data_IF_027244778588
#
_entry.id   IF_027244778588
#
_cell.length_a   1.000
_cell.length_b   1.000
_cell.length_c   1.000
_cell.angle_alpha   90.00
_cell.angle_beta   90.00
_cell.angle_gamma   90.00
#
_symmetry.space_group_name_H-M   'P 1'
#
loop_
_entity.id
_entity.type
_entity.pdbx_description
1 polymer ?
#
# COMPACT_ATOMS: atom_id res chain seq x y z
N UNK A 1 19.46 7.55 0.66
CA UNK A 1 18.47 6.47 0.11
C UNK A 1 17.44 7.66 -0.04
N UNK A 2 16.33 7.54 -1.46
CA UNK A 2 15.04 8.29 -1.71
C UNK A 2 13.69 7.09 -1.74
N UNK A 3 13.06 6.85 -0.87
CA UNK A 3 11.94 6.17 -0.70
C UNK A 3 10.55 6.70 -1.62
N UNK A 4 10.06 6.08 -2.76
CA UNK A 4 9.08 7.37 -3.05
C UNK A 4 7.43 6.26 -2.90
N UNK A 5 6.34 6.41 -2.31
CA UNK A 5 4.88 5.27 -2.62
C UNK A 5 4.17 6.40 -3.36
N UNK A 6 3.64 5.81 -4.49
CA UNK A 6 2.37 6.15 -5.12
C UNK A 6 1.67 5.48 -5.69
N UNK A 7 0.18 5.59 -4.89
CA UNK A 7 -0.87 5.22 -5.85
C UNK A 7 -1.32 5.78 -7.41
N UNK A 8 -0.87 4.97 -8.31
CA UNK A 8 -1.02 5.58 -9.72
C UNK A 8 -2.26 5.63 -10.33
N UNK A 9 -3.20 4.66 -9.56
CA UNK A 9 -4.72 4.27 -10.15
C UNK A 9 -4.53 3.90 -11.77
N UNK A 10 -3.62 3.40 -11.89
CA UNK A 10 -3.14 2.44 -13.36
C UNK A 10 -2.04 2.95 -14.01
N UNK A 11 -0.85 2.37 -14.11
CA UNK A 11 0.14 2.10 -14.84
C UNK A 11 0.14 2.57 -16.35
N UNK A 12 -0.84 1.97 -16.94
CA UNK A 12 -0.79 1.68 -18.46
C UNK A 12 -1.37 3.47 -18.46
N UNK A 13 -2.17 4.25 -17.73
CA UNK A 13 -2.95 5.10 -18.01
C UNK A 13 -1.61 6.71 -17.17
N UNK A 14 -0.76 6.74 -16.67
CA UNK A 14 0.13 7.19 -16.53
C UNK A 14 1.27 7.31 -16.87
N UNK A 15 1.63 5.94 -17.61
CA UNK A 15 2.60 5.73 -18.70
C UNK A 15 2.18 6.91 -19.44
N UNK A 16 1.32 6.30 -20.22
CA UNK A 16 0.56 7.27 -21.92
C UNK A 16 0.88 8.69 -21.43
N UNK A 17 0.52 8.97 -20.59
CA UNK A 17 0.31 10.80 -19.87
C UNK A 17 1.83 11.39 -19.60
N UNK A 18 2.94 10.21 -19.50
CA UNK A 18 4.50 10.45 -19.73
C UNK A 18 4.65 11.30 -17.78
N UNK A 19 3.57 10.98 -16.99
CA UNK A 19 3.70 11.35 -15.39
C UNK A 19 4.54 10.44 -14.75
N UNK A 20 4.88 9.33 -15.07
CA UNK A 20 5.62 8.51 -14.51
C UNK A 20 7.00 8.78 -14.82
N UNK A 21 7.38 8.69 -16.04
CA UNK A 21 8.66 8.82 -16.73
C UNK A 21 9.13 10.42 -16.11
N UNK A 22 8.32 11.34 -16.16
CA UNK A 22 8.73 13.03 -16.17
C UNK A 22 9.24 12.82 -14.61
N UNK A 23 7.72 11.38 -13.30
CA UNK A 23 8.60 12.23 -12.19
C UNK A 23 9.98 10.98 -12.14
N UNK A 24 10.34 10.39 -12.59
CA UNK A 24 11.30 8.73 -12.46
C UNK A 24 12.65 9.98 -12.82
N UNK A 25 12.54 10.55 -13.95
CA UNK A 25 13.53 11.62 -14.43
C UNK A 25 13.90 12.55 -13.22
N UNK A 26 12.87 13.51 -12.51
CA UNK A 26 12.98 14.31 -11.68
C UNK A 26 13.83 13.89 -10.16
N UNK A 27 12.70 12.48 -9.88
CA UNK A 27 12.85 12.22 -8.79
C UNK A 27 14.21 11.62 -8.55
N UNK A 28 14.31 10.12 -9.41
CA UNK A 28 15.49 9.16 -9.58
C UNK A 28 15.53 8.52 -8.00
N UNK A 29 14.16 7.99 -7.68
CA UNK A 29 14.42 7.51 -6.60
C UNK A 29 14.88 6.14 -6.20
N UNK A 30 15.91 5.78 -5.08
CA UNK A 30 16.49 4.43 -4.74
C UNK A 30 15.28 3.47 -4.92
N UNK A 31 14.43 3.68 -4.27
CA UNK A 31 13.53 2.57 -4.21
C UNK A 31 11.92 3.45 -4.49
N UNK A 32 10.98 2.92 -5.46
CA UNK A 32 9.85 3.31 -5.18
C UNK A 32 8.94 2.13 -5.57
N UNK A 33 7.78 2.55 -4.92
CA UNK A 33 6.37 1.49 -4.51
C UNK A 33 5.06 2.22 -5.10
N UNK A 34 4.49 1.31 -6.02
CA UNK A 34 3.51 1.82 -6.78
C UNK A 34 2.22 0.83 -6.02
N UNK A 35 1.27 1.61 -6.42
CA UNK A 35 0.14 0.87 -5.90
C UNK A 35 -1.26 1.05 -6.92
N UNK A 36 -1.89 0.14 -7.32
CA UNK A 36 -3.38 0.48 -8.41
C UNK A 36 -3.12 0.27 -9.47
N UNK A 37 -1.25 -0.79 -10.07
CA UNK A 37 -1.02 -0.67 -11.29
C UNK A 37 -1.82 -1.11 -12.25
N UNK A 38 -3.06 -1.88 -11.60
CA UNK A 38 -4.11 -2.37 -12.61
C UNK A 38 -3.39 -2.86 -13.87
N UNK A 39 -1.98 -3.38 -14.32
CA UNK A 39 -1.49 -4.34 -15.07
C UNK A 39 -0.58 -5.35 -14.49
N UNK A 40 -0.37 -6.24 -15.26
CA UNK A 40 0.59 -7.11 -15.11
C UNK A 40 1.63 -6.81 -15.67
N UNK A 41 3.18 -7.16 -15.48
CA UNK A 41 4.71 -6.86 -16.27
C UNK A 41 4.34 -7.37 -17.65
N UNK A 42 4.99 -6.12 -18.58
CA UNK A 42 5.16 -6.34 -20.16
C UNK A 42 3.72 -5.14 -20.28
N UNK A 43 2.45 -5.07 -19.60
CA UNK A 43 1.53 -4.93 -20.51
C UNK A 43 1.29 -2.70 -20.24
N UNK A 44 2.71 -2.48 -20.07
CA UNK A 44 3.15 -1.23 -20.28
C UNK A 44 4.49 -1.01 -20.49
N UNK A 45 4.77 0.08 -21.44
CA UNK A 45 5.95 0.28 -22.08
C UNK A 45 6.53 1.15 -20.55
N UNK A 46 7.52 0.30 -20.48
CA UNK A 46 8.46 0.57 -18.98
C UNK A 46 9.83 0.54 -19.24
N UNK A 47 10.59 1.64 -19.58
CA UNK A 47 11.72 1.91 -20.11
C UNK A 47 12.64 2.72 -19.14
N UNK A 48 12.71 1.86 -17.82
CA UNK A 48 13.97 2.72 -16.29
C UNK A 48 15.09 2.08 -16.66
N UNK A 49 15.47 2.78 -17.22
CA UNK A 49 17.22 1.94 -17.22
C UNK A 49 17.88 1.88 -16.06
N UNK A 50 18.60 1.18 -15.04
CA UNK A 50 18.97 0.48 -14.13
C UNK A 50 18.22 0.36 -13.00
N UNK A 51 16.94 0.35 -13.01
CA UNK A 51 16.06 -0.22 -12.54
C UNK A 51 15.86 -2.10 -12.42
N UNK A 52 15.75 -2.53 -11.22
CA UNK A 52 14.66 -4.04 -11.35
C UNK A 52 13.21 -3.45 -11.07
N UNK A 53 12.74 -4.15 -11.60
CA UNK A 53 10.81 -4.45 -11.59
C UNK A 53 10.53 -5.68 -11.09
N UNK A 54 9.56 -5.45 -9.73
CA UNK A 54 9.09 -6.68 -9.07
C UNK A 54 7.67 -6.49 -9.21
N UNK A 55 6.55 -6.98 -9.74
CA UNK A 55 5.63 -6.89 -9.86
C UNK A 55 4.90 -8.17 -8.54
N UNK A 56 3.29 -7.65 -7.97
CA UNK A 56 2.21 -8.71 -7.90
C UNK A 56 0.81 -7.74 -8.75
N UNK A 57 0.64 -8.78 -9.53
CA UNK A 57 -0.60 -8.69 -10.17
C UNK A 57 -1.85 -9.24 -9.51
N UNK A 58 -3.09 -8.94 -9.67
CA UNK A 58 -4.60 -9.35 -9.42
C UNK A 58 -4.28 -9.96 -10.22
N UNK A 59 -4.46 -11.67 -9.66
CA UNK A 59 -5.00 -12.99 -9.96
C UNK A 59 -6.37 -12.80 -10.61
N UNK A 60 -7.54 -12.48 -10.22
CA UNK A 60 -8.19 -12.90 -9.58
C UNK A 60 -9.14 -12.26 -10.82
N UNK A 61 -8.93 -11.09 -10.55
CA UNK A 61 -9.44 -9.70 -11.69
C UNK A 61 -8.52 -8.82 -12.83
N UNK A 62 -8.73 -9.05 -14.28
CA UNK A 62 -7.67 -7.94 -14.55
C UNK A 62 -8.27 -6.59 -14.55
N UNK A 63 -7.32 -5.67 -14.34
CA UNK A 63 -7.32 -4.31 -14.64
C UNK A 63 -7.45 -3.96 -13.03
N UNK A 64 -7.17 -4.62 -12.64
CA UNK A 64 -7.58 -4.39 -11.14
C UNK A 64 -6.71 -4.66 -9.61
N UNK A 65 -6.17 -3.71 -8.81
CA UNK A 65 -5.48 -3.87 -7.76
C UNK A 65 -3.95 -3.28 -8.38
N UNK A 66 -3.26 -4.55 -7.79
CA UNK A 66 -1.62 -4.61 -8.44
C UNK A 66 -0.87 -3.73 -7.52
N UNK A 67 0.25 -4.37 -7.10
CA UNK A 67 1.65 -3.66 -7.00
C UNK A 67 2.74 -3.55 -7.29
N UNK A 68 3.04 -2.67 -7.50
CA UNK A 68 5.10 -2.72 -7.90
C UNK A 68 5.51 -2.01 -6.83
N UNK A 69 7.33 -2.80 -7.00
CA UNK A 69 8.51 -2.29 -6.59
C UNK A 69 9.43 -2.03 -7.49
N UNK A 70 10.02 -0.55 -8.23
CA UNK A 70 11.19 -0.51 -8.66
C UNK A 70 12.24 -0.06 -8.18
N UNK A 71 13.05 -0.56 -8.30
CA UNK A 71 14.39 -0.43 -7.36
C UNK A 71 15.84 -0.73 -7.59
N UNK A 72 16.88 0.58 -8.01
CA UNK A 72 18.44 0.48 -8.52
C UNK A 72 18.83 -0.77 -7.84
N UNK A 73 18.75 -1.05 -6.41
CA UNK A 73 19.80 -2.12 -6.01
C UNK A 73 18.67 -3.49 -6.09
N UNK A 74 19.49 -4.77 -6.55
CA UNK A 74 18.77 -5.88 -6.43
C UNK A 74 18.45 -6.46 -5.10
N UNK A 75 17.24 -6.63 -4.59
CA UNK A 75 16.67 -7.41 -2.99
C UNK A 75 17.57 -8.40 -3.07
N UNK A 76 17.73 -9.10 -2.02
CA UNK A 76 18.30 -10.68 -1.51
C UNK A 76 16.73 -11.29 -1.42
N UNK A 77 15.95 -10.85 -1.46
CA UNK A 77 14.41 -11.79 -1.92
C UNK A 77 13.41 -10.95 -2.35
N UNK A 78 12.45 -11.08 -2.39
CA UNK A 78 10.83 -10.75 -2.94
C UNK A 78 9.83 -11.39 -2.37
N UNK A 79 8.64 -11.08 -1.88
CA UNK A 79 7.91 -11.98 -0.95
C UNK A 79 6.63 -11.07 -1.72
N UNK A 80 5.60 -11.67 -2.28
CA UNK A 80 4.27 -11.61 -2.58
C UNK A 80 2.90 -11.83 -2.11
N UNK A 81 2.23 -10.97 -1.70
CA UNK A 81 1.15 -11.40 -0.28
C UNK A 81 1.62 -11.72 1.03
N UNK A 82 0.38 -11.53 1.64
CA UNK A 82 0.57 -12.28 2.98
C UNK A 82 0.95 -13.58 3.25
N UNK A 83 2.26 -13.84 4.17
CA UNK A 83 2.23 -15.25 4.21
C UNK A 83 0.64 -16.50 4.56
N UNK A 84 0.43 -17.70 3.91
CA UNK A 84 -0.98 -18.12 4.23
C UNK A 84 -0.84 -18.70 5.73
N UNK A 85 -0.19 -18.22 6.47
CA UNK A 85 -0.15 -19.05 7.80
C UNK A 85 -0.39 -18.09 8.28
N UNK A 86 -0.22 -16.59 8.42
CA UNK A 86 -0.61 -15.07 8.78
C UNK A 86 -1.96 -14.72 8.25
N UNK A 87 -2.50 -14.96 7.48
CA UNK A 87 -3.87 -14.75 6.52
C UNK A 87 -4.32 -15.85 7.52
N UNK A 88 -4.57 -16.63 7.67
CA UNK A 88 -5.69 -18.04 8.36
C UNK A 88 -5.34 -18.07 9.75
N UNK A 89 -4.58 -17.40 10.46
CA UNK A 89 -4.12 -17.06 11.61
C UNK A 89 -5.13 -15.76 12.45
N UNK A 90 -4.63 -14.88 11.29
CA UNK A 90 -5.92 -14.20 11.80
C UNK A 90 -6.91 -13.71 10.83
N UNK A 91 -7.93 -15.03 10.27
CA UNK A 91 -8.62 -14.96 9.75
C UNK A 91 -9.03 -14.39 8.21
N UNK A 92 -8.13 -13.98 7.76
CA UNK A 92 -7.92 -13.35 6.97
C UNK A 92 -9.00 -14.30 5.38
N UNK A 93 -9.92 -14.54 5.03
CA UNK A 93 -10.91 -15.25 3.70
C UNK A 93 -11.32 -14.75 3.39
N UNK A 94 -11.92 -15.22 2.16
CA UNK A 94 -12.64 -15.11 0.94
C UNK A 94 -13.62 -13.98 1.21
N UNK A 95 -13.73 -13.08 1.07
CA UNK A 95 -15.24 -12.14 0.97
C UNK A 95 -16.11 -12.34 0.10
N UNK A 96 -17.32 -11.64 -0.86
CA UNK A 96 -18.25 -11.44 -1.86
C UNK A 96 -16.99 -11.40 -2.68
N UNK A 97 -16.02 -10.42 -2.90
CA UNK A 97 -15.08 -10.42 -4.12
C UNK A 97 -14.20 -10.82 -4.20
N UNK A 98 -13.63 -11.88 -3.31
CA UNK A 98 -12.33 -13.01 -2.98
C UNK A 98 -11.98 -12.61 -2.07
N UNK A 99 -10.59 -13.69 -2.53
CA UNK A 99 -9.32 -13.92 -1.28
C UNK A 99 -8.64 -12.53 -1.68
N UNK A 100 -8.77 -11.79 -0.65
CA UNK A 100 -8.23 -9.66 -0.89
C UNK A 100 -6.32 -10.44 -0.99
N UNK A 101 -5.59 -11.48 -1.09
CA UNK A 101 -4.05 -11.85 -1.01
C UNK A 101 -4.22 -12.33 -2.64
N UNK A 102 -5.39 -12.59 -3.05
CA UNK A 102 -4.93 -12.82 -5.09
C UNK A 102 -5.49 -11.76 -5.76
N UNK A 103 -5.30 -10.40 -4.81
CA UNK A 103 -5.68 -9.20 -5.31
C UNK A 103 -4.24 -8.18 -5.36
N UNK A 104 -3.51 -8.92 -5.66
CA UNK A 104 -1.76 -8.63 -6.00
C UNK A 104 -1.41 -7.40 -4.86
N UNK A 105 -1.71 -7.17 -3.76
CA UNK A 105 -1.89 -6.22 -2.97
C UNK A 105 -0.83 -5.87 -1.85
N UNK A 106 -0.08 -7.03 -2.16
CA UNK A 106 1.90 -6.65 -1.09
C UNK A 106 2.88 -7.03 -1.72
N UNK A 107 3.94 -6.42 -1.46
CA UNK A 107 5.62 -6.86 -2.17
C UNK A 107 6.36 -6.46 -0.91
N UNK A 108 7.00 -7.52 -0.44
CA UNK A 108 7.63 -7.24 0.56
C UNK A 108 9.25 -7.91 -0.10
N UNK A 109 10.19 -6.72 -0.15
CA UNK A 109 11.46 -6.68 -0.61
C UNK A 109 12.51 -6.73 0.36
N UNK A 110 13.59 -8.00 0.77
CA UNK A 110 13.87 -7.68 1.52
C UNK A 110 16.06 -7.55 0.75
N UNK A 111 16.28 -6.42 1.40
CA UNK A 111 17.50 -5.89 1.13
C UNK A 111 18.43 -6.27 2.58
N UNK A 112 19.76 -5.95 2.21
CA UNK A 112 20.74 -5.95 3.53
C UNK A 112 20.55 -6.36 5.16
N UNK A 113 19.82 -4.48 4.77
CA UNK A 113 19.82 -3.85 6.28
C UNK A 113 18.74 -3.96 7.04
N UNK A 114 17.39 -3.62 5.42
CA UNK A 114 15.66 -3.70 5.87
C UNK A 114 14.77 -4.21 4.80
N UNK A 115 13.84 -4.27 5.48
CA UNK A 115 12.65 -5.08 4.21
C UNK A 115 12.19 -2.93 3.83
N UNK A 116 11.60 -3.64 2.75
CA UNK A 116 10.28 -2.52 2.21
C UNK A 116 9.20 -3.70 1.60
N UNK A 117 8.06 -3.13 2.08
CA UNK A 117 6.88 -3.49 2.27
C UNK A 117 6.23 -2.62 1.86
N UNK A 118 5.47 -2.33 0.80
CA UNK A 118 4.40 -1.42 -0.47
C UNK A 118 3.37 -2.71 -0.44
N UNK A 119 2.00 -1.96 0.50
CA UNK A 119 0.67 -2.56 0.01
C UNK A 119 -0.33 -1.47 -0.62
N UNK A 120 -1.10 -2.24 -1.21
CA UNK A 120 -2.84 -1.94 -1.09
C UNK A 120 -3.81 -2.32 -0.07
N UNK A 121 -4.08 -1.36 0.90
CA UNK A 121 -5.11 -1.80 1.68
C UNK A 121 -6.60 -1.80 0.97
N UNK A 122 -7.07 -3.24 1.18
CA UNK A 122 -8.84 -3.08 0.67
C UNK A 122 -9.54 -1.76 1.08
N UNK A 123 -10.15 -1.27 0.24
CA UNK A 123 -11.74 -0.34 0.47
C UNK A 123 -12.37 -1.00 1.22
N UNK A 124 -13.49 -0.53 2.37
CA UNK A 124 -14.31 -0.90 3.05
C UNK A 124 -15.75 -0.45 2.35
N UNK A 125 -15.72 0.04 0.69
CA UNK A 125 -16.68 0.49 0.32
C UNK A 125 -17.45 1.18 1.08
N UNK A 126 -18.68 1.95 0.40
CA UNK A 126 -19.41 3.50 0.54
C UNK A 126 -20.54 3.03 1.58
N UNK A 127 -21.16 1.58 1.55
CA UNK A 127 -21.88 0.74 2.10
C UNK A 127 -21.29 0.01 3.44
N UNK A 128 -20.09 0.48 3.39
CA UNK A 128 -19.16 -0.52 4.76
C UNK A 128 -18.61 -1.84 4.85
N UNK A 129 -19.36 -2.60 3.61
CA UNK A 129 -19.98 -4.02 3.95
C UNK A 129 -18.51 -4.49 3.75
N UNK A 130 -17.36 -4.10 3.60
CA UNK A 130 -15.97 -4.79 3.66
C UNK A 130 -15.26 -4.52 4.72
N UNK A 131 -15.92 -3.84 5.90
CA UNK A 131 -15.38 -3.82 7.70
C UNK A 131 -14.55 -4.83 7.72
N UNK A 132 -15.39 -5.92 8.21
CA UNK A 132 -14.79 -7.09 8.53
C UNK A 132 -13.52 -7.28 8.03
N UNK A 133 -13.62 -7.78 6.56
CA UNK A 133 -12.49 -8.05 5.98
C UNK A 133 -11.31 -7.07 6.18
N UNK A 134 -11.39 -6.06 6.18
CA UNK A 134 -10.88 -4.99 6.65
C UNK A 134 -10.34 -4.97 7.95
N UNK A 135 -10.59 -5.09 8.76
CA UNK A 135 -9.85 -5.90 10.47
C UNK A 135 -9.25 -6.99 10.49
N UNK A 136 -9.80 -8.22 9.48
CA UNK A 136 -8.75 -9.11 9.40
C UNK A 136 -7.54 -8.69 8.61
N UNK A 137 -7.54 -8.20 7.14
CA UNK A 137 -6.51 -7.98 6.73
C UNK A 137 -5.74 -6.79 7.19
N UNK A 138 -5.84 -5.74 8.03
CA UNK A 138 -5.07 -5.01 8.96
C UNK A 138 -4.56 -5.77 10.58
N UNK A 139 -5.17 -6.60 10.72
CA UNK A 139 -4.52 -7.43 11.79
C UNK A 139 -3.54 -8.28 10.80
N UNK A 140 -3.48 -9.24 9.78
CA UNK A 140 -3.06 -10.03 9.20
C UNK A 140 -1.75 -9.28 8.32
N UNK A 141 -1.94 -8.25 8.20
CA UNK A 141 -0.49 -6.99 7.35
C UNK A 141 0.50 -6.88 8.66
N UNK A 142 -0.54 -6.33 9.88
CA UNK A 142 0.37 -5.36 10.92
C UNK A 142 1.54 -6.63 11.51
N UNK A 143 0.60 -8.14 11.92
CA UNK A 143 1.17 -8.83 12.21
C UNK A 143 2.28 -9.58 11.21
N UNK A 144 2.77 -9.39 10.04
CA UNK A 144 3.35 -10.15 8.94
C UNK A 144 4.58 -9.14 8.88
N UNK A 145 4.21 -7.71 8.90
CA UNK A 145 5.12 -6.79 9.51
C UNK A 145 6.08 -6.69 10.65
N UNK A 146 5.21 -7.20 11.71
CA UNK A 146 5.78 -6.96 13.13
C UNK A 146 6.99 -8.44 12.75
N UNK A 147 6.36 -9.35 11.81
CA UNK A 147 7.37 -10.84 11.90
C UNK A 147 8.80 -10.47 11.18
N UNK A 148 8.32 -9.70 9.70
CA UNK A 148 9.38 -9.16 9.33
C UNK A 148 10.48 -8.20 10.26
N UNK A 149 9.99 -7.17 10.63
CA UNK A 149 10.54 -6.66 11.96
C UNK A 149 11.44 -7.15 12.88
N UNK A 150 10.96 -8.28 13.17
CA UNK A 150 11.85 -9.26 14.60
C UNK A 150 13.36 -9.80 13.68
N UNK A 151 13.43 -9.85 12.04
CA UNK A 151 14.43 -10.03 11.83
C UNK A 151 15.35 -8.85 11.19
N UNK A 152 14.43 -7.96 10.71
CA UNK A 152 15.33 -6.51 9.95
C UNK A 152 14.03 -5.47 10.17
N UNK A 153 14.60 -4.36 10.45
CA UNK A 153 13.84 -3.18 9.86
C UNK A 153 12.68 -3.28 8.77
N UNK A 154 12.00 -2.62 8.81
CA UNK A 154 10.82 -2.55 8.44
C UNK A 154 10.31 -1.06 8.18
N UNK A 155 10.80 -0.42 6.30
CA UNK A 155 9.90 0.55 6.07
C UNK A 155 8.15 0.01 5.08
N UNK A 156 7.51 0.41 5.93
CA UNK A 156 6.04 0.00 5.33
C UNK A 156 5.88 1.20 4.56
N UNK A 157 5.13 1.33 3.87
CA UNK A 157 4.85 2.37 2.59
C UNK A 157 3.48 1.88 1.76
N UNK A 158 2.42 2.83 1.24
CA UNK A 158 1.61 2.40 0.50
C UNK A 158 -0.05 3.06 0.80
N UNK A 159 -0.61 2.64 0.12
CA UNK A 159 -2.44 3.08 0.33
C UNK A 159 -2.87 2.63 1.43
N UNK A 160 -2.94 3.25 2.92
CA UNK A 160 -4.06 2.38 3.62
C UNK A 160 -5.25 2.48 3.79
N UNK A 161 -5.68 3.45 2.66
CA UNK A 161 -7.37 3.41 2.81
C UNK A 161 -7.72 3.73 4.31
N UNK A 162 -7.17 4.66 5.12
CA UNK A 162 -7.73 5.07 6.18
C UNK A 162 -6.93 6.92 6.28
N UNK A 163 -7.54 8.28 6.90
CA UNK A 163 -6.90 8.89 7.48
C UNK A 163 -6.55 8.57 8.92
N UNK A 164 -5.99 8.75 9.43
CA UNK A 164 -5.67 7.93 11.22
C UNK A 164 -7.02 9.32 12.64
N UNK A 165 -6.06 10.03 12.06
CA UNK A 165 -6.80 11.26 12.89
C UNK A 165 -7.52 12.72 12.24
N UNK A 166 -8.24 13.27 13.07
CA UNK A 166 -9.05 14.63 12.47
C UNK A 166 -7.76 15.84 11.49
N UNK A 167 -6.64 15.50 11.53
CA UNK A 167 -5.33 16.25 10.83
C UNK A 167 -5.54 15.79 9.64
N UNK A 168 -5.63 14.30 8.84
CA UNK A 168 -5.04 13.85 8.23
C UNK A 168 -6.29 13.91 6.85
N UNK A 169 -7.63 14.80 7.49
CA UNK A 169 -8.26 15.14 6.17
C UNK A 169 -9.01 16.53 6.41
N UNK A 170 -9.30 16.95 5.28
CA UNK A 170 -9.83 18.27 5.37
C UNK A 170 -10.87 18.46 6.06
N UNK A 171 -11.88 17.55 6.64
CA UNK A 171 -13.46 17.95 6.90
C UNK A 171 -13.94 16.80 7.49
N UNK A 172 -13.42 16.80 8.76
CA UNK A 172 -13.19 15.63 10.01
C UNK A 172 -15.05 14.51 10.22
N UNK A 173 -15.22 16.03 10.45
CA UNK A 173 -16.72 15.61 11.40
C UNK A 173 -17.95 15.39 10.25
N UNK A 174 -17.91 15.70 9.06
CA UNK A 174 -18.83 14.97 8.16
C UNK A 174 -18.25 13.54 7.79
N UNK A 175 -17.13 13.07 7.51
CA UNK A 175 -16.63 12.06 7.56
C UNK A 175 -16.48 10.94 8.27
N UNK A 176 -16.60 11.38 9.74
CA UNK A 176 -16.88 10.24 10.69
C UNK A 176 -17.75 8.85 10.69
N UNK A 177 -16.98 7.82 10.35
CA UNK A 177 -18.13 6.69 10.47
C UNK A 177 -18.26 6.59 8.53
N UNK A 178 -17.69 7.18 8.00
CA UNK A 178 -17.33 7.10 6.23
C UNK A 178 -16.23 6.27 6.08
N UNK A 179 -16.18 5.34 5.17
CA UNK A 179 -15.17 4.59 4.20
C UNK A 179 -14.00 5.29 4.66
N UNK A 180 -12.64 4.86 5.01
CA UNK A 180 -11.24 5.53 5.44
C UNK A 180 -11.31 6.73 6.63
N UNK A 181 -12.44 6.32 7.36
CA UNK A 181 -12.54 6.94 8.76
C UNK A 181 -13.49 6.80 9.82
N UNK A 182 -13.34 5.07 9.38
CA UNK A 182 -14.35 5.02 10.26
C UNK A 182 -13.43 4.45 11.38
N UNK A 183 -14.19 3.85 12.92
CA UNK A 183 -13.44 4.04 13.88
C UNK A 183 -12.36 2.85 13.88
N UNK A 184 -12.91 1.66 13.13
CA UNK A 184 -12.38 0.39 12.77
C UNK A 184 -11.01 0.73 11.95
N UNK A 185 -11.32 1.19 11.00
CA UNK A 185 -10.06 1.84 10.14
C UNK A 185 -8.91 2.28 10.96
N UNK A 186 -9.81 2.65 11.59
CA UNK A 186 -8.32 3.98 12.10
C UNK A 186 -7.67 3.08 13.48
N UNK A 187 -8.62 2.59 14.17
CA UNK A 187 -8.10 1.19 15.08
C UNK A 187 -7.14 0.73 14.70
N UNK A 188 -7.46 -0.30 13.53
CA UNK A 188 -6.35 -0.65 12.34
C UNK A 188 -5.05 0.21 12.04
N UNK A 189 -5.09 1.42 12.33
CA UNK A 189 -3.67 2.17 11.91
C UNK A 189 -3.14 2.07 13.71
N UNK A 190 -3.90 2.23 14.61
CA UNK A 190 -3.24 2.12 15.97
C UNK A 190 -2.69 1.19 16.24
N UNK A 191 -2.79 -0.21 15.45
CA UNK A 191 -2.47 -1.26 15.59
C UNK A 191 -0.99 -1.90 14.96
N UNK A 192 -0.32 -0.59 14.04
CA UNK A 192 0.78 -0.60 13.71
C UNK A 192 1.18 0.02 14.95
N UNK A 193 0.73 1.41 15.63
CA UNK A 193 2.12 2.46 16.84
C UNK A 193 2.02 1.55 17.65
N UNK A 194 1.09 0.58 17.46
CA UNK A 194 0.86 -0.41 19.17
C UNK A 194 2.36 -1.53 19.20
N UNK A 195 2.77 -1.72 18.12
CA UNK A 195 3.59 -3.20 18.22
C UNK A 195 4.79 -2.14 17.35
N UNK A 196 4.99 -1.12 17.64
CA UNK A 196 6.39 -0.21 17.41
C UNK A 196 7.17 0.37 16.23
N UNK A 197 5.84 0.20 15.29
CA UNK A 197 5.93 1.31 13.85
C UNK A 197 5.73 2.67 13.69
N UNK A 198 6.19 4.00 13.68
CA UNK A 198 6.15 5.00 13.51
C UNK A 198 5.51 6.04 12.04
N UNK A 199 4.29 6.20 12.16
CA UNK A 199 4.65 7.36 11.50
C UNK A 199 4.99 8.58 10.71
N UNK A 200 5.81 8.13 10.25
CA UNK A 200 7.26 9.06 9.92
C UNK A 200 6.88 10.39 9.16
N UNK A 201 5.41 10.72 8.85
CA UNK A 201 5.25 12.00 8.32
C UNK A 201 5.30 12.59 9.54
N UNK A 202 4.13 12.00 10.85
CA UNK A 202 3.65 12.52 11.80
C UNK A 202 5.35 13.24 12.89
N UNK A 203 5.81 11.95 12.53
CA UNK A 203 6.78 12.70 13.34
C UNK A 203 7.78 14.35 12.82
N UNK A 204 7.48 14.30 11.85
CA UNK A 204 7.77 15.70 11.08
C UNK A 204 6.98 16.82 11.00
N UNK A 205 5.50 16.21 10.86
CA UNK A 205 4.53 17.21 10.27
C UNK A 205 3.56 17.02 11.39
N UNK A 206 3.04 18.41 11.88
CA UNK A 206 1.86 18.30 12.99
C UNK A 206 0.68 19.32 12.22
N UNK A 207 -0.29 19.17 12.47
CA UNK A 207 -1.65 19.97 11.83
C UNK A 207 -1.87 19.12 10.54
N UNK A 208 -2.94 19.95 10.13
CA UNK A 208 -3.92 19.51 9.12
C UNK A 208 -3.27 20.34 7.78
N UNK A 209 -3.95 20.16 6.54
CA UNK A 209 -3.30 20.62 5.19
C UNK A 209 -2.70 19.82 4.13
N UNK A 210 -2.38 18.39 4.81
CA UNK A 210 -1.42 18.14 4.36
C UNK A 210 -2.27 16.72 3.48
N UNK A 211 -2.74 16.21 2.65
CA UNK A 211 -3.33 15.51 1.78
C UNK A 211 -2.80 14.55 0.64
N UNK A 212 -2.49 13.29 0.89
CA UNK A 212 -2.49 12.22 -0.44
C UNK A 212 -3.29 11.69 -1.48
N UNK A 213 -4.54 12.36 -0.75
CA UNK A 213 -6.15 11.81 -1.90
C UNK A 213 -7.09 12.97 -1.89
N UNK A 214 -7.47 13.06 -3.51
CA UNK A 214 -9.01 14.19 -3.27
C UNK A 214 -9.58 13.00 -4.21
N UNK A 215 -11.47 13.31 -4.10
CA UNK A 215 -12.11 12.80 -4.67
C UNK A 215 -12.08 13.42 -6.11
N UNK A 216 -12.37 12.86 -7.15
CA UNK A 216 -12.83 13.29 -8.51
C UNK A 216 -14.19 14.34 -9.02
N UNK A 217 -14.77 13.66 -7.34
CA UNK A 217 -16.58 14.06 -7.77
C UNK A 217 -16.12 15.51 -6.84
N UNK A 218 -16.78 16.37 -7.27
CA UNK A 218 -17.25 17.44 -6.17
C UNK A 218 -18.21 17.67 -6.17
#
# INVERSE_FOLDING_TARGET
MKIYSWNINGMRAVVRKGEIQKFMATHQPDIVCFQETKAEQGQAEIDFPGYEEYWNSSRTKKGYSGTAIFTKVKPIGVINDIPAEIAEAHGLVADNYGHSNDEGRVIAAEFDDFYVVTAYTPNAKDDLTRIPLRQQWDSALTAYCAQLQAKKPVVYCGDMNVAHTEDDLANPKPNKGKKGFTAEERTGFDNWLAVGFVDTFRMFTQGNGHYTWWSHFA
#
